data_IF_263038613466
#
_entry.id   IF_263038613466
#
_cell.length_a   1.000
_cell.length_b   1.000
_cell.length_c   1.000
_cell.angle_alpha   90.00
_cell.angle_beta   90.00
_cell.angle_gamma   90.00
#
_symmetry.space_group_name_H-M   'P 1'
#
loop_
_entity.id
_entity.type
_entity.pdbx_description
1 polymer ?
#
# COMPACT_ATOMS: atom_id res chain seq x y z
N UNK A 1 -5.92 -15.06 3.51
CA UNK A 1 -5.74 -14.80 2.55
C UNK A 1 -4.32 -14.09 1.54
N UNK A 2 -4.93 -14.80 0.37
CA UNK A 2 -3.43 -13.42 -0.46
C UNK A 2 -4.06 -12.49 -0.97
N UNK A 3 -4.85 -11.69 -0.40
CA UNK A 3 -5.39 -10.52 -0.46
C UNK A 3 -5.20 -8.83 0.23
N UNK A 4 -3.93 -9.46 1.21
CA UNK A 4 -3.60 -8.27 1.69
C UNK A 4 -2.31 -8.82 2.10
N UNK A 5 -1.43 -7.17 2.54
CA UNK A 5 -0.05 -7.65 3.29
C UNK A 5 -0.06 -7.12 4.73
N UNK A 6 0.76 -7.85 5.38
CA UNK A 6 1.22 -7.75 6.89
C UNK A 6 3.07 -7.26 6.85
N UNK A 7 3.12 -5.97 7.45
CA UNK A 7 4.20 -4.84 7.00
C UNK A 7 4.68 -4.80 8.61
N UNK A 8 5.94 -5.07 8.86
CA UNK A 8 5.97 -4.48 10.53
C UNK A 8 7.74 -3.57 10.10
N UNK A 9 7.27 -2.25 10.44
CA UNK A 9 8.01 -0.85 10.08
C UNK A 9 8.34 -0.19 11.46
N UNK A 10 9.41 0.71 11.20
CA UNK A 10 9.94 1.59 12.12
C UNK A 10 9.93 2.68 11.19
N UNK A 11 8.74 3.59 12.07
CA UNK A 11 8.34 5.04 11.43
C UNK A 11 9.03 6.49 12.31
N UNK A 12 9.33 6.97 12.01
CA UNK A 12 10.13 8.23 12.99
C UNK A 12 9.34 9.15 13.28
N UNK A 13 9.09 8.99 14.85
CA UNK A 13 7.37 9.79 15.31
C UNK A 13 7.45 11.45 14.58
N UNK A 14 8.49 11.42 14.19
CA UNK A 14 8.24 13.04 13.02
C UNK A 14 7.15 12.78 11.52
N UNK A 15 7.00 11.64 11.29
CA UNK A 15 6.18 11.25 10.16
C UNK A 15 5.00 10.76 10.62
N UNK A 16 4.13 10.87 9.97
CA UNK A 16 2.77 10.57 10.28
C UNK A 16 2.36 8.98 9.66
N UNK A 17 1.94 8.43 10.40
CA UNK A 17 1.42 7.06 9.63
C UNK A 17 0.76 7.12 8.58
N UNK A 18 -0.38 8.04 8.64
CA UNK A 18 -1.30 8.14 7.52
C UNK A 18 -0.21 8.38 6.19
N UNK A 19 0.34 9.61 6.51
CA UNK A 19 1.71 9.90 5.13
C UNK A 19 2.58 8.93 4.66
N UNK A 20 3.02 8.06 5.66
CA UNK A 20 3.91 7.33 5.13
C UNK A 20 2.85 5.95 4.30
N UNK A 21 1.73 5.59 4.79
CA UNK A 21 0.58 4.85 4.12
C UNK A 21 0.33 5.02 2.84
N UNK A 22 0.02 6.06 2.66
CA UNK A 22 0.07 7.15 1.39
C UNK A 22 1.16 7.17 0.75
N UNK A 23 1.99 7.27 0.93
CA UNK A 23 3.57 7.24 0.06
C UNK A 23 3.31 5.62 -0.47
N UNK A 24 3.64 4.58 0.70
CA UNK A 24 3.82 3.05 0.00
C UNK A 24 2.99 2.75 -0.36
N UNK A 25 1.55 2.36 -0.22
CA UNK A 25 0.14 2.36 -1.05
C UNK A 25 0.60 3.17 -2.39
N UNK A 26 0.71 4.07 -2.23
CA UNK A 26 0.40 5.05 -3.74
C UNK A 26 2.19 4.30 -4.66
N UNK A 27 3.02 4.78 -3.95
CA UNK A 27 4.46 3.80 -4.66
C UNK A 27 4.24 2.60 -5.38
N UNK A 28 3.77 1.98 -4.46
CA UNK A 28 3.62 0.66 -4.90
C UNK A 28 2.80 0.25 -5.66
N UNK A 29 1.63 0.63 -5.62
CA UNK A 29 0.36 0.63 -6.59
C UNK A 29 1.26 1.07 -8.11
N UNK A 30 2.09 1.84 -8.62
CA UNK A 30 2.49 2.73 -9.79
C UNK A 30 3.48 1.32 -9.74
N UNK A 31 4.36 1.21 -9.01
CA UNK A 31 5.27 0.07 -9.57
C UNK A 31 5.01 -1.47 -9.88
N UNK A 32 3.65 -1.35 -9.28
CA UNK A 32 3.11 -2.92 -9.53
C UNK A 32 2.04 -2.80 -10.81
N UNK A 33 1.84 -1.92 -11.24
CA UNK A 33 1.37 -1.54 -12.64
C UNK A 33 2.02 -1.36 -13.55
N UNK A 34 3.22 -0.79 -13.30
CA UNK A 34 4.22 -0.83 -14.30
C UNK A 34 5.04 -2.71 -14.22
N UNK A 35 5.46 -2.93 -13.61
CA UNK A 35 5.70 -4.41 -13.84
C UNK A 35 5.05 -5.45 -14.29
N UNK A 36 3.73 -5.07 -13.81
CA UNK A 36 2.48 -6.31 -14.57
C UNK A 36 1.44 -5.52 -15.26
N UNK A 37 1.62 -4.91 -15.79
CA UNK A 37 0.95 -3.90 -16.97
C UNK A 37 -0.48 -4.79 -17.52
N UNK A 38 -0.73 -6.26 -17.34
CA UNK A 38 -2.29 -7.37 -17.47
C UNK A 38 -2.95 -6.73 -16.43
N UNK A 39 -2.49 -6.48 -15.20
CA UNK A 39 -3.37 -6.27 -13.96
C UNK A 39 -3.98 -5.07 -14.02
N UNK A 40 -3.65 -4.49 -15.04
CA UNK A 40 -4.75 -3.12 -15.64
C UNK A 40 -6.52 -3.86 -15.75
N UNK A 41 -6.69 -4.83 -16.72
CA UNK A 41 -7.41 -5.78 -17.04
C UNK A 41 -8.40 -6.00 -15.79
N UNK A 42 -7.77 -6.18 -14.75
CA UNK A 42 -8.12 -7.29 -13.48
C UNK A 42 -8.98 -5.97 -12.68
N UNK A 43 -8.09 -5.15 -12.26
CA UNK A 43 -8.09 -3.46 -11.44
C UNK A 43 -8.39 -2.20 -12.24
N UNK A 44 -9.16 -2.68 -13.39
CA UNK A 44 -9.87 -1.26 -13.90
C UNK A 44 -9.16 0.12 -14.29
N UNK A 45 -9.60 0.95 -13.39
CA UNK A 45 -9.27 2.26 -13.09
C UNK A 45 -7.92 2.71 -12.28
N UNK A 46 -7.15 1.57 -12.40
CA UNK A 46 -5.78 1.01 -12.00
C UNK A 46 -5.74 1.12 -9.77
N UNK A 47 -6.80 0.83 -9.51
CA UNK A 47 -6.95 1.06 -8.15
C UNK A 47 -6.67 -0.77 -7.30
N UNK A 48 -5.48 -0.49 -7.11
CA UNK A 48 -4.50 -2.01 -6.33
C UNK A 48 -4.81 -2.24 -5.12
N UNK A 49 -5.12 -1.16 -4.38
CA UNK A 49 -4.87 -1.34 -2.86
C UNK A 49 -6.22 -0.93 -2.57
N UNK A 50 -6.73 -1.60 -1.69
CA UNK A 50 -8.37 -1.24 -0.75
C UNK A 50 -7.92 0.49 -0.28
N UNK A 51 -9.13 1.58 -0.23
CA UNK A 51 -8.84 2.44 0.50
C UNK A 51 -8.65 2.75 2.00
N UNK A 52 -8.58 1.42 2.56
CA UNK A 52 -8.13 2.21 4.10
C UNK A 52 -7.29 1.33 4.39
N UNK A 53 -6.68 1.09 5.96
CA UNK A 53 -5.22 0.25 5.85
C UNK A 53 -5.50 0.27 7.67
N UNK A 54 -5.06 -0.82 7.94
CA UNK A 54 -5.37 -1.28 9.38
C UNK A 54 -4.01 -1.27 9.84
N UNK A 55 -3.79 -0.41 11.24
CA UNK A 55 -2.63 0.04 12.07
C UNK A 55 -2.45 -0.58 13.62
N UNK A 56 -1.61 -1.31 14.26
CA UNK A 56 -1.34 -0.87 15.62
C UNK A 56 0.02 -0.79 16.07
N UNK A 57 0.46 -0.35 16.97
CA UNK A 57 1.51 -0.38 17.40
C UNK A 57 1.91 -1.35 18.43
N UNK A 58 3.60 -1.74 18.07
CA UNK A 58 3.68 -2.42 19.16
C UNK A 58 4.81 -2.08 19.67
N UNK A 59 5.25 -2.10 21.36
CA UNK A 59 5.96 -1.41 22.25
C UNK A 59 6.90 -2.84 22.93
#
# INVERSE_FOLDING_TARGET
MPDHVHILVSIPPRISVSSFMGYLKGKSALMMFDKHANLKYKFGNRHFWSEGYYVSTVG
#
